data_IF_528323370367
#
_entry.id   IF_528323370367
#
_cell.length_a   1.000
_cell.length_b   1.000
_cell.length_c   1.000
_cell.angle_alpha   90.00
_cell.angle_beta   90.00
_cell.angle_gamma   90.00
#
_symmetry.space_group_name_H-M   'P 1'
#
loop_
_entity.id
_entity.type
_entity.pdbx_description
1 polymer ?
#
# COMPACT_ATOMS: atom_id res chain seq x y z
N UNK A 1 -5.74 -6.39 -11.60
CA UNK A 1 -4.63 -5.36 -12.00
C UNK A 1 -3.31 -6.24 -12.87
N UNK A 2 -3.87 -5.97 -14.37
CA UNK A 2 -2.54 -6.32 -14.91
C UNK A 2 -0.92 -5.54 -15.35
N UNK A 3 -0.57 -6.21 -14.75
CA UNK A 3 0.65 -5.83 -14.71
C UNK A 3 1.46 -6.14 -16.08
N UNK A 4 1.36 -5.27 -17.43
CA UNK A 4 2.36 -5.59 -18.57
C UNK A 4 3.70 -5.70 -18.16
N UNK A 5 4.39 -6.78 -18.34
CA UNK A 5 5.90 -7.32 -17.91
C UNK A 5 6.78 -6.35 -18.90
N UNK A 6 6.26 -5.55 -19.96
CA UNK A 6 6.76 -4.72 -20.53
C UNK A 6 6.92 -3.66 -20.26
N UNK A 7 6.01 -3.01 -19.30
CA UNK A 7 5.79 -1.47 -18.99
C UNK A 7 6.46 -1.51 -17.69
N UNK A 8 7.31 -2.25 -17.24
CA UNK A 8 7.95 -1.96 -16.16
C UNK A 8 9.02 -0.80 -15.48
N UNK A 9 8.64 0.09 -14.81
CA UNK A 9 9.59 1.10 -14.66
C UNK A 9 10.88 0.60 -14.35
N UNK A 10 12.15 1.57 -15.12
CA UNK A 10 13.33 1.05 -14.95
C UNK A 10 14.00 1.19 -13.34
N UNK A 11 14.19 -0.01 -12.60
CA UNK A 11 14.70 0.20 -11.57
C UNK A 11 16.22 1.25 -11.21
N UNK A 12 16.43 1.50 -10.27
CA UNK A 12 17.79 2.23 -9.78
C UNK A 12 18.81 1.22 -9.52
N UNK A 13 19.78 1.31 -10.03
CA UNK A 13 21.05 0.18 -10.07
C UNK A 13 20.94 -0.02 -8.44
N UNK A 14 21.10 0.60 -7.26
CA UNK A 14 20.66 -0.02 -6.01
C UNK A 14 19.56 -1.05 -5.89
N UNK A 15 18.50 -0.57 -6.64
CA UNK A 15 17.59 -1.86 -6.21
C UNK A 15 17.94 -2.99 -7.09
N UNK A 16 18.09 -2.76 -8.06
CA UNK A 16 18.61 -3.90 -8.96
C UNK A 16 19.94 -5.08 -8.14
N UNK A 17 21.10 -4.41 -7.47
CA UNK A 17 22.11 -5.08 -6.97
C UNK A 17 21.02 -5.33 -5.69
N UNK A 18 20.57 -5.02 -4.79
CA UNK A 18 19.62 -5.14 -4.05
C UNK A 18 19.09 -6.56 -4.13
N UNK A 19 17.95 -6.49 -5.70
CA UNK A 19 17.68 -8.04 -5.56
C UNK A 19 17.77 -9.00 -6.32
N UNK A 20 19.54 -8.73 -6.36
CA UNK A 20 20.25 -10.03 -6.47
C UNK A 20 20.88 -10.81 -5.15
N UNK A 21 20.85 -10.05 -4.30
CA UNK A 21 21.44 -10.65 -3.07
C UNK A 21 20.60 -12.05 -2.84
N UNK A 22 21.51 -12.76 -2.41
CA UNK A 22 20.67 -14.22 -1.83
C UNK A 22 20.25 -14.44 -0.77
N UNK A 23 19.54 -14.90 -0.37
CA UNK A 23 18.76 -14.97 0.74
C UNK A 23 17.57 -14.29 1.63
N UNK A 24 17.35 -13.86 0.67
CA UNK A 24 16.24 -12.45 0.53
C UNK A 24 14.53 -12.99 0.57
N UNK A 25 13.74 -13.55 1.91
CA UNK A 25 12.72 -14.00 2.01
C UNK A 25 12.01 -12.76 2.48
N UNK A 26 10.63 -13.15 1.70
CA UNK A 26 9.56 -12.53 1.93
C UNK A 26 9.01 -12.12 3.31
N UNK A 27 8.87 -10.64 3.64
CA UNK A 27 8.00 -10.40 5.26
C UNK A 27 7.19 -11.67 5.34
N UNK A 28 6.44 -12.00 4.96
CA UNK A 28 4.98 -12.50 5.53
C UNK A 28 5.65 -13.95 5.94
N UNK A 29 6.61 -14.58 5.26
CA UNK A 29 7.39 -15.87 5.85
C UNK A 29 7.72 -15.99 7.60
N UNK A 30 8.40 -14.50 7.57
CA UNK A 30 8.27 -13.94 9.01
C UNK A 30 6.74 -13.58 9.79
N UNK A 31 5.74 -13.55 9.06
CA UNK A 31 4.49 -13.45 10.34
C UNK A 31 4.67 -11.88 9.71
N UNK A 32 5.20 -11.01 9.20
CA UNK A 32 5.13 -10.15 9.15
C UNK A 32 4.37 -9.15 8.09
N UNK A 33 4.02 -8.24 7.99
CA UNK A 33 3.41 -7.36 7.22
C UNK A 33 3.88 -6.89 5.50
N UNK A 34 2.99 -7.72 4.85
CA UNK A 34 3.44 -7.57 3.29
C UNK A 34 3.39 -5.84 3.27
N UNK A 35 2.56 -4.94 3.85
CA UNK A 35 2.24 -3.27 3.03
C UNK A 35 1.10 -3.33 2.25
N UNK A 36 0.49 -1.98 1.97
CA UNK A 36 -0.42 -1.69 1.26
C UNK A 36 -0.70 -2.45 -0.28
N UNK A 37 0.60 -2.58 -0.79
CA UNK A 37 0.51 -2.54 -2.17
C UNK A 37 0.22 -4.24 -2.58
N UNK A 38 1.26 -5.23 -1.44
CA UNK A 38 0.87 -6.55 -1.77
C UNK A 38 -0.30 -6.97 -1.00
N UNK A 39 -0.93 -6.13 -0.20
CA UNK A 39 -1.74 -6.75 0.92
C UNK A 39 -3.29 -6.65 -0.17
N UNK A 40 -2.92 -5.43 -0.88
CA UNK A 40 -4.13 -5.71 -2.15
C UNK A 40 -4.48 -5.90 -3.12
N UNK A 41 -3.66 -6.97 -3.33
CA UNK A 41 -3.94 -8.38 -4.49
C UNK A 41 -4.40 -9.17 -3.53
N UNK A 42 -4.90 -9.21 -2.10
CA UNK A 42 -5.31 -10.60 -1.87
C UNK A 42 -7.13 -9.82 -1.00
N UNK A 43 -7.83 -10.65 -0.84
CA UNK A 43 -9.20 -10.29 -0.38
C UNK A 43 -8.88 -9.15 0.89
N UNK A 44 -9.80 -7.91 0.46
CA UNK A 44 -9.86 -6.99 1.64
C UNK A 44 -11.04 -6.54 1.58
N UNK A 45 -11.29 -5.95 2.73
CA UNK A 45 -12.90 -5.49 3.36
C UNK A 45 -12.96 -4.34 4.06
N UNK A 46 -13.28 -3.00 3.27
CA UNK A 46 -13.17 -1.84 3.82
C UNK A 46 -14.48 -1.84 4.95
N UNK A 47 -13.98 -0.74 5.88
CA UNK A 47 -15.37 -0.67 7.22
C UNK A 47 -15.29 0.88 6.94
N UNK A 48 -16.27 1.97 6.61
CA UNK A 48 -16.11 3.26 6.97
C UNK A 48 -16.66 3.64 7.86
N UNK A 49 -16.54 5.01 8.46
CA UNK A 49 -16.88 5.93 9.09
C UNK A 49 -17.54 7.26 8.53
N UNK A 50 -17.73 7.93 9.42
CA UNK A 50 -17.47 9.10 8.66
C UNK A 50 -16.38 10.26 9.14
N UNK A 51 -15.47 9.46 9.96
CA UNK A 51 -14.05 10.28 9.50
C UNK A 51 -13.16 9.16 9.37
N UNK A 52 -13.23 8.00 9.28
CA UNK A 52 -12.41 6.98 8.98
C UNK A 52 -12.85 5.72 8.28
N UNK A 53 -11.86 5.14 7.32
CA UNK A 53 -12.01 3.80 6.90
C UNK A 53 -11.02 3.04 7.19
N UNK A 54 -11.46 1.86 7.56
CA UNK A 54 -10.24 0.86 8.25
C UNK A 54 -10.43 -0.19 6.77
N UNK A 55 -9.40 -0.88 5.94
CA UNK A 55 -9.46 -1.70 4.92
C UNK A 55 -8.72 -2.89 6.22
N UNK A 56 -9.42 -3.73 6.35
CA UNK A 56 -8.69 -4.93 6.53
C UNK A 56 -8.52 -5.96 5.93
N UNK A 57 -7.12 -6.67 5.52
CA UNK A 57 -6.63 -7.59 4.71
C UNK A 57 -6.69 -8.78 5.51
N UNK A 58 -6.80 -10.10 4.19
CA UNK A 58 -6.88 -11.22 4.53
C UNK A 58 -5.18 -11.61 4.96
N UNK A 59 -4.37 -11.16 3.86
CA UNK A 59 -3.14 -11.68 3.90
C UNK A 59 -2.12 -11.25 4.94
N UNK A 60 -2.20 -12.16 6.11
CA UNK A 60 -1.28 -11.19 7.09
C UNK A 60 -1.73 -10.96 8.36
N UNK A 61 -3.33 -10.85 8.59
CA UNK A 61 -4.23 -10.36 9.47
C UNK A 61 -4.06 -8.86 9.85
N UNK A 62 -3.39 -8.43 8.43
CA UNK A 62 -3.04 -6.63 8.94
C UNK A 62 -4.39 -5.68 8.28
N UNK A 63 -4.40 -4.85 9.01
CA UNK A 63 -5.59 -3.89 8.76
C UNK A 63 -4.35 -2.24 8.31
N UNK A 64 -5.45 -1.48 7.79
CA UNK A 64 -4.79 -0.07 7.19
C UNK A 64 -6.11 0.70 7.87
N UNK A 65 -5.81 2.15 8.94
CA UNK A 65 -6.17 2.89 8.70
C UNK A 65 -6.18 3.99 7.63
N UNK A 66 -7.43 4.63 7.37
CA UNK A 66 -7.37 5.89 6.11
C UNK A 66 -8.05 7.22 7.10
N UNK A 67 -7.20 8.17 7.49
CA UNK A 67 -8.17 9.33 7.56
C UNK A 67 -9.09 10.18 6.88
N UNK A 68 -10.31 10.40 7.09
CA UNK A 68 -11.20 10.50 6.02
C UNK A 68 -11.97 12.12 6.49
N UNK A 69 -11.41 12.51 7.81
CA UNK A 69 -11.63 14.16 8.64
C UNK A 69 -10.81 15.44 8.06
N UNK A 70 -10.28 14.74 6.94
CA UNK A 70 -9.77 16.46 6.60
C UNK A 70 -7.82 16.30 7.12
N UNK A 71 -7.28 15.92 7.90
CA UNK A 71 -6.29 16.52 8.49
C UNK A 71 -5.06 15.64 7.46
N UNK A 72 -3.78 16.61 7.22
CA UNK A 72 -2.74 16.43 6.88
C UNK A 72 -2.01 15.69 7.43
N UNK A 73 -0.99 14.79 6.45
CA UNK A 73 0.40 13.87 6.96
C UNK A 73 1.19 14.43 8.22
N UNK A 74 1.44 13.70 9.06
CA UNK A 74 2.31 14.46 10.17
C UNK A 74 3.65 14.61 9.71
N UNK A 75 4.86 15.75 9.91
CA UNK A 75 5.60 16.09 9.27
C UNK A 75 6.51 14.79 9.76
N UNK A 76 6.68 14.46 10.84
CA UNK A 76 7.81 13.77 11.40
C UNK A 76 7.12 12.25 11.81
N UNK A 77 6.19 11.60 10.59
CA UNK A 77 5.40 10.08 11.04
C UNK A 77 6.92 9.05 11.30
N UNK A 78 6.94 8.23 12.66
CA UNK A 78 7.59 7.40 12.38
C UNK A 78 7.32 6.05 11.41
N UNK A 79 8.16 5.68 10.69
CA UNK A 79 7.75 5.02 9.31
C UNK A 79 7.26 3.94 9.66
N UNK A 80 5.75 3.12 9.28
CA UNK A 80 5.18 1.75 9.91
C UNK A 80 5.40 0.73 8.40
N UNK A 81 4.35 -0.03 8.34
CA UNK A 81 4.33 -1.46 7.64
C UNK A 81 3.32 -0.39 6.78
N UNK A 82 2.42 -0.44 6.77
CA UNK A 82 1.01 0.60 6.02
C UNK A 82 1.41 1.81 6.13
N UNK A 83 2.03 2.58 6.78
CA UNK A 83 2.32 3.93 6.19
C UNK A 83 1.06 4.85 7.05
N UNK A 84 0.96 6.10 6.74
CA UNK A 84 0.21 7.20 7.09
C UNK A 84 -0.96 7.48 6.15
N UNK A 85 -1.77 7.41 6.20
CA UNK A 85 -3.19 7.06 4.91
C UNK A 85 -3.89 8.29 5.58
N UNK A 86 -3.99 9.16 4.77
CA UNK A 86 -5.35 10.26 4.96
C UNK A 86 -6.18 9.94 3.10
N UNK A 87 -7.63 10.38 3.63
CA UNK A 87 -8.47 10.57 2.02
C UNK A 87 -9.25 11.30 2.08
N UNK A 88 -9.39 11.61 1.02
CA UNK A 88 -10.70 12.30 0.92
C UNK A 88 -11.45 11.65 -0.51
N UNK A 89 -12.48 12.05 -0.84
CA UNK A 89 -14.10 11.79 -1.27
C UNK A 89 -13.76 13.17 -3.01
N UNK A 90 -13.42 12.01 -4.48
CA UNK A 90 -13.85 12.85 -5.17
C UNK A 90 -15.06 12.65 -6.16
N UNK A 91 -16.21 13.62 -5.73
CA UNK A 91 -17.40 12.11 -6.35
C UNK A 91 -17.41 11.41 -5.88
N UNK A 92 -17.95 10.36 -6.63
CA UNK A 92 -17.80 8.60 -6.40
C UNK A 92 -16.48 8.21 -5.98
N UNK A 93 -15.47 9.08 -6.13
CA UNK A 93 -13.95 8.11 -5.99
C UNK A 93 -13.43 8.44 -4.78
N UNK A 94 -12.99 7.38 -4.07
CA UNK A 94 -12.22 7.86 -2.68
C UNK A 94 -10.64 7.58 -3.16
N UNK A 95 -10.33 8.66 -3.01
CA UNK A 95 -9.01 9.50 -2.91
C UNK A 95 -7.74 8.85 -1.61
N UNK A 96 -6.67 7.95 -2.09
CA UNK A 96 -6.24 7.89 -0.56
C UNK A 96 -4.97 8.09 -1.26
N UNK A 97 -4.23 8.92 -0.38
CA UNK A 97 -2.54 9.28 -0.22
C UNK A 97 -2.28 8.83 0.81
N UNK A 98 -0.68 8.16 1.11
CA UNK A 98 0.37 7.33 1.58
C UNK A 98 1.71 7.77 1.69
N UNK A 99 1.61 7.80 3.08
CA UNK A 99 3.42 8.39 3.38
C UNK A 99 4.25 7.52 4.51
N UNK A 100 5.17 7.75 4.67
CA UNK A 100 5.64 6.76 6.12
C UNK A 100 5.85 5.37 6.21
N UNK A 101 6.12 5.18 4.72
CA UNK A 101 6.65 3.83 4.65
C UNK A 101 7.68 3.40 5.84
N UNK A 102 7.88 2.30 6.04
CA UNK A 102 8.94 1.64 6.44
C UNK A 102 10.03 1.11 5.29
N UNK A 103 10.72 1.19 5.09
CA UNK A 103 12.12 0.29 4.35
C UNK A 103 12.21 -0.98 3.92
N UNK A 104 10.87 -1.89 5.07
CA UNK A 104 11.50 -3.69 5.21
C UNK A 104 10.55 -4.10 4.48
N UNK A 105 9.45 -3.46 4.16
CA UNK A 105 8.14 -4.36 3.02
C UNK A 105 8.36 -4.13 1.37
N UNK A 106 8.25 -4.77 0.89
CA UNK A 106 8.53 -5.12 -0.69
C UNK A 106 7.17 -4.74 -1.46
N UNK A 107 7.52 -4.81 -3.09
CA UNK A 107 6.53 -3.84 -3.96
C UNK A 107 6.67 -5.22 -4.87
N UNK A 108 5.53 -5.71 -5.66
CA UNK A 108 4.88 -6.73 -6.26
C UNK A 108 6.53 -7.28 -7.24
N UNK A 109 6.61 -8.19 -7.46
CA UNK A 109 7.90 -8.62 -8.18
C UNK A 109 9.37 -8.79 -7.47
N UNK A 110 9.25 -8.54 -6.24
CA UNK A 110 9.89 -8.39 -4.89
C UNK A 110 11.02 -7.23 -4.86
N UNK A 111 10.70 -6.39 -5.62
CA UNK A 111 11.04 -4.78 -5.27
C UNK A 111 11.18 -4.55 -4.07
N UNK A 112 12.14 -3.74 -4.00
CA UNK A 112 12.64 -2.73 -2.30
C UNK A 112 11.62 -1.41 -2.58
N UNK A 113 10.97 -1.40 -1.65
CA UNK A 113 10.18 0.53 -1.33
C UNK A 113 11.57 0.96 -0.47
N UNK A 114 11.46 2.24 -0.44
CA UNK A 114 12.42 2.83 0.59
C UNK A 114 11.02 3.78 1.69
N UNK A 115 11.48 4.31 2.73
CA UNK A 115 10.93 5.18 3.27
C UNK A 115 10.36 6.54 2.42
N UNK A 116 10.83 6.57 1.54
CA UNK A 116 10.39 7.97 0.47
C UNK A 116 9.36 7.62 -0.44
N UNK A 117 8.64 6.28 -0.51
CA UNK A 117 7.99 6.01 -0.90
C UNK A 117 6.65 6.65 -1.06
N UNK A 118 5.98 7.11 -1.60
CA UNK A 118 4.58 8.29 -1.97
C UNK A 118 3.59 7.05 -2.43
N UNK A 119 2.74 6.59 -2.21
CA UNK A 119 1.25 5.81 -2.69
C UNK A 119 -0.07 6.82 -2.74
N UNK A 120 -0.13 7.07 -4.35
CA UNK A 120 -2.10 7.38 -4.11
C UNK A 120 -2.48 6.23 -5.03
N UNK A 121 -3.96 5.95 -3.81
CA UNK A 121 -4.77 5.14 -4.74
C UNK A 121 -5.98 5.53 -5.22
N UNK A 122 -7.18 5.54 -6.07
CA UNK A 122 -7.95 5.79 -6.24
C UNK A 122 -9.48 4.45 -6.27
N UNK A 123 -9.99 4.78 -5.54
CA UNK A 123 -11.34 3.32 -5.63
C UNK A 123 -12.20 4.19 -5.92
N UNK A 124 -13.11 3.65 -7.16
CA UNK A 124 -14.61 3.52 -7.38
C UNK A 124 -14.98 2.77 -7.59
N UNK A 125 -16.46 2.46 -7.23
CA UNK A 125 -17.56 1.58 -7.25
C UNK A 125 -18.30 2.00 -8.70
N UNK A 126 -17.76 0.62 -9.38
CA UNK A 126 -18.15 1.18 -10.72
C UNK A 126 -19.81 0.31 -10.84
N UNK A 127 -20.38 -0.99 -10.38
CA UNK A 127 -21.36 -1.33 -9.80
C UNK A 127 -21.12 -1.92 -8.69
N UNK A 128 -22.38 -3.34 -8.63
CA UNK A 128 -22.56 -3.63 -7.23
C UNK A 128 -21.19 -5.12 -6.95
N UNK A 129 -20.79 -5.75 -8.06
CA UNK A 129 -19.76 -6.64 -8.56
C UNK A 129 -18.41 -5.98 -8.93
N UNK A 130 -18.23 -4.65 -9.10
CA UNK A 130 -17.13 -4.28 -9.63
C UNK A 130 -16.37 -2.97 -8.83
N UNK A 131 -15.16 -3.09 -8.01
CA UNK A 131 -14.20 -1.87 -7.76
C UNK A 131 -13.23 -1.76 -8.59
N UNK A 132 -13.01 -0.20 -8.77
CA UNK A 132 -11.40 -0.02 -9.74
C UNK A 132 -10.99 1.14 -9.44
#
# INVERSE_FOLDING_TARGET
MRMLENDAPPLLQWAQDLMKKPGRVSPNAYCLPQGVVLGAANPFKFIQSPKTLIALFEDTFTYRQVHLDGRAHPKDADPTWMGHSVGHWEGETLVIDTVGFNDKGWMPMQRPRTEKMHLTEKFRRVDEGHLT
#
